data_IF_528339994641
#
_entry.id   IF_528339994641
#
_cell.length_a   1.000
_cell.length_b   1.000
_cell.length_c   1.000
_cell.angle_alpha   90.00
_cell.angle_beta   90.00
_cell.angle_gamma   90.00
#
_symmetry.space_group_name_H-M   'P 1'
#
loop_
_entity.id
_entity.type
_entity.pdbx_description
1 polymer ?
#
# COMPACT_ATOMS: atom_id res chain seq x y z
N UNK A 1 17.70 5.17 -13.45
CA UNK A 1 16.29 4.35 -12.75
C UNK A 1 16.68 4.08 -11.68
N UNK A 2 16.87 4.52 -10.64
CA UNK A 2 17.11 4.28 -9.42
C UNK A 2 16.07 3.13 -8.76
N UNK A 3 16.48 1.95 -8.27
CA UNK A 3 15.65 0.88 -7.95
C UNK A 3 15.87 1.03 -6.38
N UNK A 4 14.67 1.15 -5.24
CA UNK A 4 15.20 1.35 -3.67
C UNK A 4 13.98 -0.39 -3.20
N UNK A 5 15.32 -0.75 -3.08
CA UNK A 5 14.68 -1.65 -2.49
C UNK A 5 15.17 -2.31 -0.62
N UNK A 6 13.63 -2.26 0.00
CA UNK A 6 14.07 -2.15 1.50
C UNK A 6 13.32 -3.43 2.09
N UNK A 7 13.76 -4.27 2.88
CA UNK A 7 13.58 -5.44 3.91
C UNK A 7 12.99 -4.94 5.14
N UNK A 8 11.94 -5.20 5.90
CA UNK A 8 11.66 -4.39 7.00
C UNK A 8 11.59 -6.20 7.78
N UNK A 9 12.33 -6.07 8.97
CA UNK A 9 11.83 -7.19 10.11
C UNK A 9 10.30 -6.56 10.82
N UNK A 10 9.77 -8.17 11.23
CA UNK A 10 8.52 -7.32 11.97
C UNK A 10 8.30 -7.88 12.95
N UNK A 11 8.42 -6.68 13.96
CA UNK A 11 8.40 -7.12 15.53
C UNK A 11 6.98 -6.96 16.32
N UNK A 12 6.00 -7.73 15.90
CA UNK A 12 4.63 -6.91 16.45
C UNK A 12 4.90 -7.15 18.01
N UNK A 13 3.85 -6.46 18.56
CA UNK A 13 3.61 -6.90 20.75
C UNK A 13 2.31 -7.30 20.16
N UNK A 14 3.05 -8.60 21.01
CA UNK A 14 1.97 -10.12 21.17
C UNK A 14 0.54 -9.47 21.95
N UNK A 15 0.67 -8.63 23.28
CA UNK A 15 -0.27 -8.63 24.27
C UNK A 15 -1.34 -7.52 23.24
N UNK A 16 -0.65 -6.39 22.63
CA UNK A 16 -1.03 -5.31 22.02
C UNK A 16 -2.07 -5.76 21.09
N UNK A 17 -1.69 -7.01 19.87
CA UNK A 17 -1.86 -7.45 18.87
C UNK A 17 -3.54 -8.37 19.45
N UNK A 18 -3.28 -9.12 20.05
CA UNK A 18 -4.23 -9.96 20.96
C UNK A 18 -5.58 -8.87 21.28
N UNK A 19 -5.20 -8.00 21.87
CA UNK A 19 -6.32 -7.08 22.54
C UNK A 19 -6.86 -6.64 21.80
N UNK A 20 -6.55 -5.88 20.50
CA UNK A 20 -6.90 -5.42 19.07
C UNK A 20 -7.65 -6.19 18.66
N UNK A 21 -7.53 -7.74 18.29
CA UNK A 21 -8.17 -8.86 17.64
C UNK A 21 -8.95 -9.51 18.07
N UNK A 22 -9.36 -8.98 19.43
CA UNK A 22 -10.31 -9.12 20.84
C UNK A 22 -9.93 -11.00 20.70
N UNK A 23 -8.66 -11.14 21.36
CA UNK A 23 -8.55 -12.80 21.28
C UNK A 23 -9.26 -12.89 22.31
N UNK A 24 -10.22 -14.20 22.75
CA UNK A 24 -11.18 -15.14 23.66
C UNK A 24 -9.75 -15.55 24.60
N UNK A 25 -10.38 -15.87 25.98
CA UNK A 25 -8.93 -17.01 26.57
C UNK A 25 -9.25 -18.13 25.98
N UNK A 26 -10.21 -18.59 25.54
CA UNK A 26 -10.44 -19.89 24.85
C UNK A 26 -9.67 -20.01 23.46
N UNK A 27 -9.67 -19.16 22.95
CA UNK A 27 -8.83 -19.34 21.56
C UNK A 27 -6.92 -18.97 21.87
N UNK A 28 -7.04 -18.09 22.83
CA UNK A 28 -5.31 -18.03 23.35
C UNK A 28 -4.21 -18.25 23.03
N UNK A 29 -4.42 -19.98 23.18
CA UNK A 29 -3.14 -20.70 22.55
C UNK A 29 -3.23 -21.27 21.13
N UNK A 30 -4.38 -21.21 20.60
CA UNK A 30 -4.25 -21.27 19.20
C UNK A 30 -3.58 -19.90 18.26
N UNK A 31 -3.97 -18.49 19.03
CA UNK A 31 -3.77 -17.66 18.28
C UNK A 31 -1.91 -17.34 18.41
N UNK A 32 -1.70 -18.00 19.70
CA UNK A 32 -0.22 -17.86 19.69
C UNK A 32 0.80 -18.57 19.05
N UNK A 33 0.05 -19.51 18.75
CA UNK A 33 0.74 -20.84 17.82
C UNK A 33 0.49 -19.90 16.56
N UNK A 34 -0.14 -19.59 16.11
CA UNK A 34 -0.79 -18.93 14.62
C UNK A 34 0.59 -17.44 14.41
N UNK A 35 0.17 -16.40 15.93
CA UNK A 35 1.11 -15.24 15.56
C UNK A 35 2.83 -15.54 15.59
N UNK A 36 3.13 -16.63 16.23
CA UNK A 36 4.75 -17.11 16.38
C UNK A 36 4.97 -17.42 15.24
N UNK A 37 4.25 -18.11 14.32
CA UNK A 37 4.08 -18.93 12.93
C UNK A 37 4.26 -17.60 12.06
N UNK A 38 3.30 -16.86 12.10
CA UNK A 38 3.15 -15.22 11.49
C UNK A 38 4.62 -14.07 11.71
N UNK A 39 4.62 -14.29 12.43
CA UNK A 39 6.76 -13.52 13.22
C UNK A 39 7.57 -14.41 12.20
N UNK A 40 7.57 -15.58 12.30
CA UNK A 40 8.48 -16.48 11.56
C UNK A 40 9.00 -16.30 10.04
N UNK A 41 7.52 -15.87 9.42
CA UNK A 41 7.66 -16.26 8.23
C UNK A 41 6.87 -15.14 7.48
N UNK A 42 6.31 -14.06 8.05
CA UNK A 42 6.53 -12.98 6.95
C UNK A 42 7.52 -12.30 6.91
N UNK A 43 7.93 -11.63 5.47
CA UNK A 43 9.08 -11.03 5.04
C UNK A 43 8.75 -9.91 4.60
N UNK A 44 8.36 -9.14 4.99
CA UNK A 44 7.70 -7.54 4.55
C UNK A 44 9.18 -7.16 4.30
N UNK A 45 8.91 -6.06 2.62
CA UNK A 45 9.24 -5.53 1.95
C UNK A 45 8.60 -4.93 1.00
N UNK A 46 9.19 -3.21 0.82
CA UNK A 46 9.04 -2.87 -0.25
C UNK A 46 10.20 -2.29 -1.63
N UNK A 47 9.72 -2.27 -2.32
CA UNK A 47 10.11 -1.84 -3.78
C UNK A 47 9.63 -0.62 -4.26
N UNK A 48 10.54 0.48 -4.87
CA UNK A 48 10.31 1.53 -5.73
C UNK A 48 10.76 1.49 -6.88
N UNK A 49 10.20 2.14 -7.84
CA UNK A 49 10.94 2.81 -9.54
C UNK A 49 11.05 4.27 -9.45
N UNK A 50 11.98 4.60 -9.51
CA UNK A 50 11.73 6.13 -10.47
C UNK A 50 11.38 5.68 -11.67
N UNK A 51 10.31 7.35 -11.80
CA UNK A 51 9.54 7.34 -12.80
C UNK A 51 9.86 8.57 -13.25
N UNK A 52 9.72 8.91 -15.13
CA UNK A 52 9.89 9.85 -15.52
C UNK A 52 8.56 10.80 -15.88
N UNK A 53 8.26 11.72 -15.85
CA UNK A 53 6.60 12.38 -16.01
C UNK A 53 7.13 12.85 -17.70
N UNK A 54 6.33 11.70 -18.94
CA UNK A 54 6.67 12.19 -20.24
C UNK A 54 5.86 13.14 -20.52
N UNK A 55 4.46 13.35 -19.63
CA UNK A 55 3.23 14.27 -20.39
C UNK A 55 2.04 14.39 -19.01
N UNK A 56 1.61 15.26 -18.80
CA UNK A 56 0.45 15.50 -18.12
C UNK A 56 -0.69 16.50 -19.02
N UNK A 57 -1.76 15.48 -18.74
CA UNK A 57 -3.08 16.35 -19.42
C UNK A 57 -4.12 16.31 -18.25
N UNK A 58 -5.56 17.04 -19.04
CA UNK A 58 -6.69 17.52 -17.99
C UNK A 58 -6.93 15.99 -17.24
N UNK A 59 -7.29 15.07 -17.48
CA UNK A 59 -7.14 13.69 -17.14
C UNK A 59 -6.31 12.51 -17.57
N UNK A 60 -4.87 12.51 -17.33
CA UNK A 60 -4.10 11.72 -17.84
C UNK A 60 -2.85 11.78 -17.36
N UNK A 61 -1.79 11.40 -16.78
CA UNK A 61 -0.29 10.81 -16.55
C UNK A 61 0.25 10.25 -17.52
N UNK A 62 1.22 10.70 -18.63
CA UNK A 62 2.06 9.64 -19.15
C UNK A 62 3.20 9.63 -18.50
N UNK A 63 3.50 8.09 -17.62
CA UNK A 63 4.92 7.81 -16.85
C UNK A 63 5.37 6.92 -17.26
N UNK A 64 7.11 7.32 -17.66
CA UNK A 64 7.66 6.19 -18.14
C UNK A 64 7.36 5.32 -19.25
N UNK A 65 6.36 5.94 -20.20
CA UNK A 65 5.65 5.55 -21.49
C UNK A 65 4.49 4.63 -20.96
N UNK A 66 4.10 4.73 -19.74
CA UNK A 66 3.20 3.84 -19.32
C UNK A 66 1.59 5.26 -19.10
N UNK A 67 0.55 4.70 -19.57
CA UNK A 67 -0.35 5.67 -19.34
C UNK A 67 -1.31 5.68 -18.52
N UNK A 68 -1.47 6.54 -17.70
CA UNK A 68 -2.68 6.22 -16.39
C UNK A 68 -4.15 7.45 -16.36
N UNK A 69 -4.88 6.83 -16.32
CA UNK A 69 -6.40 7.83 -16.59
C UNK A 69 -6.85 8.24 -15.25
N UNK A 70 -6.54 9.02 -14.99
CA UNK A 70 -7.43 10.37 -13.74
C UNK A 70 -6.74 11.61 -13.75
N UNK A 71 -8.07 12.34 -13.85
CA UNK A 71 -7.98 13.95 -13.50
C UNK A 71 -7.32 14.12 -12.11
N UNK A 72 -7.53 13.51 -11.52
CA UNK A 72 -6.97 13.84 -9.99
C UNK A 72 -5.48 13.64 -9.50
N UNK A 73 -5.30 12.46 -10.81
CA UNK A 73 -3.56 12.12 -10.41
C UNK A 73 -2.90 12.73 -11.12
N UNK A 74 -3.71 13.20 -12.72
CA UNK A 74 -2.57 14.39 -13.29
C UNK A 74 -2.36 15.39 -12.17
N UNK A 75 -3.57 15.93 -11.74
CA UNK A 75 -3.57 17.57 -10.79
C UNK A 75 -2.71 17.06 -9.56
N UNK A 76 -2.22 16.23 -9.23
CA UNK A 76 -1.44 15.68 -8.06
C UNK A 76 0.00 15.64 -8.59
N UNK A 77 0.20 15.30 -9.65
CA UNK A 77 1.72 15.06 -10.29
C UNK A 77 2.14 16.45 -10.59
N UNK A 78 0.97 17.41 -10.97
CA UNK A 78 1.52 19.03 -11.66
C UNK A 78 2.65 19.16 -11.07
N UNK A 79 2.44 19.45 -9.70
CA UNK A 79 3.83 19.72 -8.80
C UNK A 79 4.84 19.08 -7.62
N UNK A 80 4.54 17.30 -8.90
CA UNK A 80 5.46 16.28 -8.20
C UNK A 80 6.94 17.30 -9.04
N UNK A 81 7.67 17.01 -7.81
CA UNK A 81 9.32 16.87 -8.48
C UNK A 81 9.85 15.63 -8.72
N UNK A 82 9.47 14.28 -7.90
CA UNK A 82 9.63 13.24 -8.31
C UNK A 82 8.51 12.17 -8.09
N UNK A 83 8.75 11.10 -8.52
CA UNK A 83 7.00 10.19 -8.86
C UNK A 83 8.19 8.87 -8.76
N UNK A 84 7.73 7.62 -7.85
CA UNK A 84 8.17 6.20 -8.49
C UNK A 84 6.70 5.36 -8.05
N UNK A 85 7.20 4.38 -8.88
CA UNK A 85 5.96 3.29 -9.12
C UNK A 85 6.42 2.32 -7.43
N UNK A 86 5.52 2.09 -6.29
CA UNK A 86 5.80 1.48 -5.78
C UNK A 86 5.12 -0.17 -5.75
N UNK A 87 5.70 -1.53 -4.64
CA UNK A 87 4.81 -2.08 -3.94
C UNK A 87 5.71 -2.90 -2.77
N UNK A 88 4.87 -2.64 -2.30
CA UNK A 88 5.00 -3.58 -0.88
C UNK A 88 4.22 -4.45 -0.62
N UNK A 89 4.86 -5.55 0.27
CA UNK A 89 4.02 -6.97 0.27
C UNK A 89 4.97 -6.98 2.28
N UNK A 90 3.70 -8.19 3.04
CA UNK A 90 4.27 -8.65 4.10
C UNK A 90 4.95 -10.01 3.87
N UNK A 91 5.14 -10.44 2.11
CA UNK A 91 5.46 -11.84 1.99
C UNK A 91 4.49 -13.00 1.82
N UNK A 92 5.16 -13.83 1.82
CA UNK A 92 4.23 -15.36 2.09
C UNK A 92 3.77 -15.65 3.20
N UNK A 93 2.20 -15.88 3.57
CA UNK A 93 2.04 -16.01 4.73
C UNK A 93 2.17 -17.19 5.13
N UNK A 94 2.20 -17.83 6.48
CA UNK A 94 2.25 -19.31 6.25
C UNK A 94 1.25 -20.19 6.40
N UNK A 95 1.66 -21.83 6.08
CA UNK A 95 0.60 -22.42 5.89
C UNK A 95 -0.36 -22.52 6.81
N UNK A 96 -1.80 -22.74 7.36
CA UNK A 96 -2.86 -23.26 7.67
C UNK A 96 -3.64 -23.60 6.80
N UNK A 97 -4.56 -24.07 8.10
CA UNK A 97 -5.90 -25.01 7.40
C UNK A 97 -6.79 -24.01 6.94
N UNK A 98 -6.96 -23.84 5.38
CA UNK A 98 -7.95 -23.40 4.63
C UNK A 98 -9.18 -23.31 5.56
N UNK A 99 -10.15 -24.51 6.04
CA UNK A 99 -11.20 -24.55 6.69
C UNK A 99 -11.21 -23.76 7.80
N UNK A 100 -10.56 -23.67 8.68
CA UNK A 100 -10.34 -22.53 10.33
C UNK A 100 -10.52 -21.11 9.36
N UNK A 101 -11.89 -20.64 9.20
CA UNK A 101 -12.02 -19.13 9.56
C UNK A 101 -11.37 -18.09 10.47
N UNK A 102 -11.39 -18.70 11.49
CA UNK A 102 -10.83 -17.35 12.72
C UNK A 102 -9.39 -17.71 12.20
N UNK A 103 -8.52 -18.46 12.32
CA UNK A 103 -7.38 -18.60 11.97
C UNK A 103 -6.79 -17.67 10.66
N UNK A 104 -7.70 -18.16 9.46
CA UNK A 104 -8.01 -17.38 8.36
C UNK A 104 -8.05 -15.80 8.29
N UNK A 105 -8.72 -15.33 8.86
CA UNK A 105 -9.10 -13.88 9.22
C UNK A 105 -8.20 -13.16 10.17
N UNK A 106 -7.30 -14.00 11.38
CA UNK A 106 -6.46 -13.69 11.94
C UNK A 106 -5.18 -13.42 11.28
N UNK A 107 -4.90 -14.17 10.55
CA UNK A 107 -4.07 -14.24 9.52
C UNK A 107 -3.55 -13.34 8.32
N UNK A 108 -4.69 -12.83 7.86
CA UNK A 108 -5.41 -11.89 8.01
C UNK A 108 -5.03 -10.91 8.09
N UNK A 109 -4.85 -10.46 9.08
CA UNK A 109 -4.91 -8.99 10.15
C UNK A 109 -3.53 -8.97 10.30
N UNK A 110 -2.60 -10.14 10.35
CA UNK A 110 -1.54 -9.99 10.81
C UNK A 110 -0.69 -9.62 9.52
N UNK A 111 -0.97 -9.88 8.48
CA UNK A 111 -0.81 -9.73 7.36
C UNK A 111 -0.64 -8.55 6.93
N UNK A 112 -2.19 -7.71 6.90
CA UNK A 112 -2.35 -6.25 6.93
C UNK A 112 -1.04 -5.82 7.67
N UNK A 113 -1.17 -5.92 9.19
CA UNK A 113 -0.26 -4.98 9.68
C UNK A 113 1.37 -4.84 9.60
N UNK A 114 1.56 -6.28 9.04
CA UNK A 114 3.24 -6.29 8.28
C UNK A 114 3.45 -5.70 7.40
N UNK A 115 2.29 -5.64 6.23
CA UNK A 115 2.48 -4.75 5.42
C UNK A 115 2.48 -3.47 5.55
N UNK A 116 1.82 -3.19 6.16
CA UNK A 116 1.41 -1.36 7.21
C UNK A 116 2.65 -0.82 7.29
N UNK A 117 2.74 -1.85 8.51
CA UNK A 117 4.13 -1.52 9.28
C UNK A 117 5.73 -1.15 8.21
N UNK A 118 5.69 -2.05 7.30
CA UNK A 118 6.97 -1.74 6.09
C UNK A 118 6.28 -0.50 5.10
N UNK A 119 5.24 -0.34 5.02
CA UNK A 119 4.92 1.13 4.17
C UNK A 119 5.03 2.02 4.96
N UNK A 120 4.66 2.00 6.43
CA UNK A 120 5.16 2.85 7.40
C UNK A 120 6.85 3.83 7.46
N UNK A 121 6.87 2.60 7.65
CA UNK A 121 8.65 3.08 7.59
C UNK A 121 9.62 3.08 6.26
N UNK A 122 8.92 2.62 5.08
CA UNK A 122 9.58 2.90 4.07
C UNK A 122 9.01 4.40 3.35
N UNK A 123 7.84 5.00 3.87
CA UNK A 123 6.92 6.12 3.56
C UNK A 123 8.12 7.18 4.70
N UNK A 124 8.35 7.13 5.79
CA UNK A 124 9.14 7.53 6.51
C UNK A 124 10.71 7.74 6.12
N UNK A 125 11.17 6.61 5.38
CA UNK A 125 12.82 7.06 5.09
C UNK A 125 12.62 8.08 3.75
N UNK A 126 11.57 7.74 2.53
CA UNK A 126 11.45 8.29 1.63
C UNK A 126 11.43 9.93 2.25
N UNK A 127 10.24 10.27 2.71
CA UNK A 127 10.38 11.73 3.15
C UNK A 127 11.54 12.03 4.09
N UNK A 128 12.87 11.10 4.63
CA UNK A 128 13.62 11.81 5.04
C UNK A 128 14.93 12.29 4.28
N UNK A 129 14.29 11.47 2.88
CA UNK A 129 15.51 11.46 1.51
C UNK A 129 15.24 12.61 0.77
N UNK A 130 13.55 13.21 1.23
CA UNK A 130 13.21 14.68 0.33
C UNK A 130 13.51 15.98 0.26
N UNK A 131 13.53 16.81 -0.47
CA UNK A 131 13.87 17.85 -0.60
C UNK A 131 13.59 18.32 0.30
N UNK A 132 13.40 19.72 1.21
CA UNK A 132 12.96 20.88 2.16
C UNK A 132 11.62 21.35 1.48
N UNK A 133 10.85 21.74 2.29
CA UNK A 133 9.68 21.83 2.12
C UNK A 133 8.85 20.78 1.00
N UNK A 134 9.26 19.50 0.52
CA UNK A 134 8.02 18.45 0.02
C UNK A 134 8.23 17.07 1.26
N UNK A 135 6.76 16.73 0.43
CA UNK A 135 6.25 15.91 1.23
C UNK A 135 6.29 14.69 0.14
N UNK A 136 6.45 13.05 1.04
CA UNK A 136 6.54 12.03 0.07
C UNK A 136 4.75 11.83 0.06
N UNK A 137 3.86 11.58 -0.51
CA UNK A 137 2.75 11.68 -0.56
C UNK A 137 2.65 9.59 -1.69
N UNK A 138 1.80 9.32 -0.73
CA UNK A 138 1.16 7.80 -1.62
C UNK A 138 -0.61 8.11 -1.90
N UNK A 139 -0.40 7.08 -3.57
CA UNK A 139 -1.40 7.15 -4.17
C UNK A 139 -1.76 5.35 -4.49
N UNK A 140 -2.64 4.62 -4.38
CA UNK A 140 -3.17 3.45 -4.66
C UNK A 140 -4.40 3.17 -5.89
N UNK A 141 -4.19 3.00 -6.39
CA UNK A 141 -5.48 2.30 -7.84
C UNK A 141 -6.55 2.19 -6.67
N UNK A 142 -7.82 2.42 -7.31
CA UNK A 142 -8.53 2.24 -6.60
C UNK A 142 -8.86 2.87 -5.49
N UNK A 143 -8.29 3.84 -5.10
CA UNK A 143 -8.23 4.63 -3.63
C UNK A 143 -9.28 6.05 -4.34
N UNK A 144 -8.69 6.28 -5.23
CA UNK A 144 -9.63 7.66 -5.94
C UNK A 144 -11.18 7.25 -6.86
N UNK A 145 -11.86 8.14 -6.83
CA UNK A 145 -13.07 7.82 -7.61
C UNK A 145 -12.95 7.49 -9.17
N UNK A 146 -11.82 8.51 -9.49
CA UNK A 146 -11.02 8.50 -11.27
C UNK A 146 -10.24 7.53 -11.36
N UNK A 147 -9.86 7.17 -10.15
CA UNK A 147 -8.38 5.87 -10.66
C UNK A 147 -8.83 4.72 -10.51
N UNK A 148 -9.45 4.17 -11.57
CA UNK A 148 -9.83 2.70 -11.36
C UNK A 148 -8.74 1.55 -10.95
N UNK A 149 -8.79 0.57 -9.94
CA UNK A 149 -7.86 -0.69 -9.42
C UNK A 149 -7.06 -1.22 -10.78
N UNK A 150 -8.19 -1.14 -12.08
CA UNK A 150 -7.25 -1.55 -13.53
C UNK A 150 -5.84 -1.15 -13.62
N UNK A 151 -5.81 0.68 -13.05
CA UNK A 151 -4.15 0.95 -13.32
C UNK A 151 -3.42 0.38 -12.70
N UNK A 152 -3.39 -0.77 -11.76
CA UNK A 152 -2.38 -1.56 -11.49
C UNK A 152 -1.67 -1.86 -12.64
N UNK A 153 -2.35 -2.40 -13.45
CA UNK A 153 -1.78 -2.74 -14.81
C UNK A 153 -0.59 -2.47 -15.31
N UNK A 154 -0.81 -1.07 -15.54
CA UNK A 154 0.40 -0.11 -16.35
C UNK A 154 1.38 0.14 -15.07
N UNK A 155 0.88 -0.34 -13.77
CA UNK A 155 1.92 0.13 -12.72
C UNK A 155 3.49 -0.98 -12.75
N UNK A 156 2.06 -2.36 -12.73
CA UNK A 156 3.60 -3.20 -12.49
C UNK A 156 4.16 -4.21 -13.81
N UNK A 157 3.67 -3.34 -15.18
CA UNK A 157 4.33 -3.19 -16.40
C UNK A 157 5.61 -2.07 -15.79
N UNK A 158 5.50 -0.87 -15.30
CA UNK A 158 6.57 -0.08 -14.71
C UNK A 158 7.60 -0.77 -13.46
N UNK A 159 6.81 -1.34 -12.84
CA UNK A 159 7.83 -2.34 -11.52
C UNK A 159 8.67 -3.48 -12.65
N UNK A 160 8.15 -3.81 -13.64
CA UNK A 160 8.60 -4.69 -14.31
C UNK A 160 9.15 -6.24 -13.03
N UNK A 161 10.59 -6.58 -13.30
CA UNK A 161 10.79 -8.32 -12.20
C UNK A 161 11.16 -7.41 -10.80
N UNK A 162 11.14 -5.68 -10.92
CA UNK A 162 11.48 -5.71 -9.66
C UNK A 162 10.02 -5.13 -8.58
N UNK A 163 9.59 -6.43 -8.71
CA UNK A 163 7.95 -6.52 -8.14
C UNK A 163 7.45 -7.15 -6.40
N UNK A 164 8.96 -7.24 -6.06
CA UNK A 164 9.30 -7.64 -4.51
C UNK A 164 8.61 -9.36 -4.55
N UNK A 165 8.48 -9.69 -5.74
CA UNK A 165 7.64 -11.02 -5.93
C UNK A 165 6.46 -11.10 -5.79
N UNK A 166 5.67 -10.20 -6.13
CA UNK A 166 4.23 -9.93 -6.33
C UNK A 166 4.19 -10.22 -7.11
N UNK A 167 2.72 -11.05 -7.90
CA UNK A 167 2.10 -11.02 -9.00
C UNK A 167 0.86 -10.68 -9.29
N UNK A 168 0.43 -10.02 -10.09
CA UNK A 168 -1.09 -9.10 -10.35
C UNK A 168 -2.08 -10.21 -11.24
N UNK A 169 -2.99 -10.43 -10.57
CA UNK A 169 -4.03 -11.37 -11.71
C UNK A 169 -4.72 -10.73 -12.66
N UNK A 170 -5.48 -11.31 -13.48
CA UNK A 170 -6.06 -10.71 -14.22
C UNK A 170 -7.25 -9.93 -13.64
N UNK A 171 -7.80 -10.37 -12.38
CA UNK A 171 -8.82 -9.62 -11.77
C UNK A 171 -8.08 -8.25 -11.06
N UNK A 172 -6.69 -8.03 -11.20
CA UNK A 172 -6.05 -6.90 -10.53
C UNK A 172 -5.64 -7.44 -8.71
N UNK A 173 -6.17 -8.73 -8.60
CA UNK A 173 -5.48 -9.26 -7.26
C UNK A 173 -4.09 -9.25 -7.20
N UNK A 174 -3.43 -8.45 -6.15
CA UNK A 174 -1.76 -9.29 -5.89
C UNK A 174 -2.21 -10.27 -4.93
N UNK A 175 -0.58 -10.91 -5.48
CA UNK A 175 -0.29 -12.55 -4.62
C UNK A 175 0.64 -12.02 -4.21
N UNK A 176 1.67 -12.13 -3.12
CA UNK A 176 0.43 -12.82 -1.78
C UNK A 176 -0.66 -11.53 -1.92
N UNK A 177 -1.53 -11.80 -1.40
CA UNK A 177 -2.57 -10.79 -0.75
C UNK A 177 -2.38 -9.88 0.26
N UNK A 178 -1.45 -9.69 1.20
CA UNK A 178 -1.21 -8.60 1.94
C UNK A 178 0.19 -8.02 1.21
N UNK A 179 -0.17 -7.15 0.05
CA UNK A 179 0.02 -6.49 -0.55
C UNK A 179 -0.31 -5.04 -0.63
N UNK A 180 0.65 -4.17 -0.71
CA UNK A 180 0.08 -2.79 -1.40
C UNK A 180 0.91 -2.50 -2.52
N UNK A 181 0.49 -1.98 -3.86
CA UNK A 181 0.55 -0.99 -4.45
C UNK A 181 0.10 0.38 -5.10
N UNK A 182 1.21 1.37 -5.70
CA UNK A 182 1.02 2.45 -6.15
C UNK A 182 1.64 3.52 -6.99
N UNK A 183 1.77 4.70 -6.50
CA UNK A 183 2.52 5.77 -7.02
C UNK A 183 2.58 6.62 -5.63
N UNK A 184 4.28 6.45 -5.05
CA UNK A 184 4.64 7.75 -4.21
C UNK A 184 5.18 9.07 -5.20
N UNK A 185 4.69 10.28 -4.69
CA UNK A 185 5.74 11.30 -5.59
C UNK A 185 5.29 12.36 -4.37
N UNK A 186 6.79 13.20 -4.98
CA UNK A 186 7.10 14.08 -3.69
C UNK A 186 6.79 15.35 -4.09
N UNK A 187 5.48 16.31 -3.29
CA UNK A 187 5.47 17.22 -3.45
C UNK A 187 5.36 18.21 -2.79
N UNK A 188 5.36 19.64 -2.92
CA UNK A 188 4.83 20.75 -1.70
C UNK A 188 3.72 20.39 -0.64
N UNK A 189 3.00 20.10 -1.59
CA UNK A 189 1.34 19.91 -0.85
C UNK A 189 1.50 18.30 -0.35
N UNK A 190 1.03 18.07 1.04
CA UNK A 190 0.80 16.86 1.95
C UNK A 190 -0.64 16.13 1.11
N UNK A 191 -0.70 15.11 0.55
CA UNK A 191 -1.87 14.43 0.33
C UNK A 191 -2.50 13.40 1.06
N UNK A 192 -3.31 12.96 1.91
CA UNK A 192 -4.53 11.67 1.99
C UNK A 192 -5.23 11.21 1.20
N UNK A 193 -4.95 10.17 0.77
CA UNK A 193 -5.99 9.71 -0.27
C UNK A 193 -7.25 9.28 0.81
N UNK A 194 -6.89 9.21 1.94
CA UNK A 194 -8.36 8.64 3.28
C UNK A 194 -9.91 9.96 3.07
N UNK A 195 -9.10 11.13 2.71
CA UNK A 195 -9.95 12.36 2.79
C UNK A 195 -10.56 12.47 1.29
N UNK A 196 -10.64 11.59 0.34
CA UNK A 196 -10.71 11.62 -0.64
C UNK A 196 -11.82 9.88 -1.08
N UNK A 197 -11.71 9.34 -0.08
CA UNK A 197 -12.09 7.85 -0.62
C UNK A 197 -13.61 7.88 0.47
N UNK A 198 -14.60 7.09 -0.41
CA UNK A 198 -15.93 6.98 -0.57
C UNK A 198 -16.24 5.84 1.06
N UNK A 199 -15.08 4.97 1.43
CA UNK A 199 -15.63 4.05 2.38
C UNK A 199 -15.30 5.02 4.15
N UNK A 200 -16.64 5.69 4.01
CA UNK A 200 -16.86 6.48 5.67
C UNK A 200 -16.63 5.56 7.04
N UNK A 201 -16.66 3.90 6.89
CA UNK A 201 -16.14 3.51 7.90
C UNK A 201 -15.35 2.53 8.04
N UNK A 202 -13.77 2.83 7.45
CA UNK A 202 -13.02 2.18 7.43
C UNK A 202 -12.25 2.41 8.91
N UNK A 203 -11.42 1.32 9.44
CA UNK A 203 -11.09 0.89 10.59
C UNK A 203 -9.51 1.73 10.31
N UNK A 204 -8.65 1.76 8.96
CA UNK A 204 -7.47 2.67 8.96
C UNK A 204 -7.65 3.59 8.22
N UNK A 205 -8.79 4.61 8.58
CA UNK A 205 -8.76 5.96 8.15
C UNK A 205 -7.71 6.33 8.87
N UNK A 206 -6.82 7.15 7.58
CA UNK A 206 -6.19 7.93 8.35
C UNK A 206 -6.10 9.62 8.27
N UNK A 207 -7.40 9.86 7.61
CA UNK A 207 -7.59 11.39 7.28
C UNK A 207 -9.64 11.63 7.53
N UNK A 208 -9.89 12.51 8.13
CA UNK A 208 -11.62 12.73 7.92
C UNK A 208 -11.94 12.41 6.33
N UNK A 209 -13.06 12.46 6.02
CA UNK A 209 -13.56 12.30 4.98
C UNK A 209 -13.91 14.15 4.30
N UNK A 210 -13.53 14.49 3.40
CA UNK A 210 -13.90 16.03 2.94
C UNK A 210 -15.05 16.12 2.44
N UNK A 211 -15.82 17.07 2.66
CA UNK A 211 -17.05 17.26 2.11
C UNK A 211 -17.43 17.18 0.90
N UNK A 212 -17.94 15.87 0.45
CA UNK A 212 -17.98 16.29 -1.24
C UNK A 212 -19.30 17.46 -1.37
N UNK A 213 -18.77 18.38 -1.99
CA UNK A 213 -19.35 19.42 -2.11
C UNK A 213 -20.18 18.78 -3.39
N UNK A 214 -21.67 18.59 -2.71
CA UNK A 214 -22.58 18.41 -4.00
C UNK A 214 -22.92 19.23 -5.11
N UNK A 215 -22.32 19.94 -5.41
CA UNK A 215 -22.31 20.86 -6.38
C UNK A 215 -21.02 21.72 -7.23
N UNK A 216 -20.70 20.96 -8.56
CA UNK A 216 -20.31 21.37 -9.52
C UNK A 216 -20.86 20.46 -11.59
#
# INVERSE_FOLDING_TARGET
MDILERSYPWHPNYEETAARLHVSPEDEAAFAELFAQAVATFAPRAYARELTIDALGDDFALLSGEWFEGARVAALLEDATHVWAFVATAGQPPRIDQDDPLATWWLQKLGEDAVHDAMARFSAEMNAQAEDDTHVNTLSPGSLPDWPITQQRPLFRLLGEANAGVALTEACLMLPRCSVSGLLFAAPQSFCSCAHCAMGHCPNRRAPQLATNANA
#
